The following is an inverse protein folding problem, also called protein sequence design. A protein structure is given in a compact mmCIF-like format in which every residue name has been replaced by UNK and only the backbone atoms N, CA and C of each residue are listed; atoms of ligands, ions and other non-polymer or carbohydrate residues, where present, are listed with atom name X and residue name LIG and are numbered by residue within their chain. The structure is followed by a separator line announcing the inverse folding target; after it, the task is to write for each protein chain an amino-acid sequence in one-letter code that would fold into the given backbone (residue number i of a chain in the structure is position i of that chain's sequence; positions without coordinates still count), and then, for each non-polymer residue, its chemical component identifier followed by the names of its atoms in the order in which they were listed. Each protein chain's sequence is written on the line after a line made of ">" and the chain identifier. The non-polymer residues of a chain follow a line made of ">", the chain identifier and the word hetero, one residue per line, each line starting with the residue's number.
data_IF_607177801280
#
_entry.id   IF_607177801280
#
_cell.length_a   1.000
_cell.length_b   1.000
_cell.length_c   1.000
_cell.angle_alpha   90.00
_cell.angle_beta   90.00
_cell.angle_gamma   90.00
#
_symmetry.space_group_name_H-M   'P 1'
#
loop_
_entity.id
_entity.type
_entity.pdbx_description
1 polymer ?
#
# COMPACT_ATOMS: atom_id res chain seq x y z
N UNK A 1 -11.99 44.17 12.74
CA UNK A 1 -10.63 43.40 13.67
C UNK A 1 -10.20 42.17 12.24
N UNK A 2 -9.42 42.46 11.88
CA UNK A 2 -9.08 41.33 10.27
C UNK A 2 -8.95 40.05 11.01
N UNK A 3 -9.81 38.93 10.60
CA UNK A 3 -9.29 38.12 10.25
C UNK A 3 -8.41 37.22 9.05
N UNK A 4 -7.32 37.14 9.22
CA UNK A 4 -6.33 37.22 7.90
C UNK A 4 -7.03 35.57 8.31
N UNK A 5 -7.36 34.37 7.32
CA UNK A 5 -7.65 33.64 6.61
C UNK A 5 -5.96 33.35 5.78
N UNK A 6 -5.12 32.22 6.45
CA UNK A 6 -4.34 31.27 6.19
C UNK A 6 -4.73 30.66 5.21
N UNK A 7 -4.72 31.48 3.83
CA UNK A 7 -4.84 30.36 2.71
C UNK A 7 -4.07 29.77 2.65
N UNK A 8 -4.16 28.41 2.50
CA UNK A 8 -3.88 27.10 2.79
C UNK A 8 -3.14 26.77 1.09
N UNK A 9 -1.69 26.87 1.32
CA UNK A 9 -0.89 26.65 0.00
C UNK A 9 -1.36 25.72 -0.69
N UNK A 10 -1.90 25.60 -1.99
CA UNK A 10 -2.33 24.72 -2.57
C UNK A 10 -0.93 24.24 -3.09
N UNK A 11 -0.08 23.14 -2.79
CA UNK A 11 1.07 22.78 -3.07
C UNK A 11 1.02 21.74 -4.08
N UNK A 12 1.73 22.64 -5.13
CA UNK A 12 1.91 22.06 -6.33
C UNK A 12 1.90 20.76 -6.61
N UNK A 13 0.70 20.05 -6.75
CA UNK A 13 1.39 17.95 -6.63
C UNK A 13 1.69 17.34 -8.06
N UNK A 14 2.54 18.79 -8.27
CA UNK A 14 3.31 18.25 -9.65
C UNK A 14 4.25 17.57 -8.86
N UNK A 15 4.80 16.37 -9.61
CA UNK A 15 6.35 15.73 -9.04
C UNK A 15 6.42 15.03 -7.98
N UNK A 16 6.03 14.06 -7.56
CA UNK A 16 6.43 13.03 -7.02
C UNK A 16 7.43 12.23 -8.17
N UNK A 17 8.37 12.52 -8.59
CA UNK A 17 9.75 12.00 -9.63
C UNK A 17 9.87 11.39 -8.18
N UNK A 18 9.94 9.72 -7.95
CA UNK A 18 11.22 9.28 -7.28
C UNK A 18 12.52 8.94 -8.13
N UNK A 19 13.64 8.53 -7.32
CA UNK A 19 14.66 8.38 -8.21
C UNK A 19 14.22 7.07 -9.19
N UNK A 20 13.90 6.11 -8.53
CA UNK A 20 13.23 4.72 -9.23
C UNK A 20 12.66 5.65 -10.33
N UNK A 21 11.64 6.06 -10.68
CA UNK A 21 10.70 6.30 -11.97
C UNK A 21 12.01 6.88 -12.83
N UNK A 22 12.51 8.17 -12.16
CA UNK A 22 13.57 9.25 -12.94
C UNK A 22 14.54 7.95 -13.80
N UNK A 23 15.39 7.12 -12.73
CA UNK A 23 15.87 5.96 -13.44
C UNK A 23 15.30 4.89 -14.46
N UNK A 24 14.28 4.28 -14.39
CA UNK A 24 13.98 3.27 -15.51
C UNK A 24 12.36 4.03 -16.35
N UNK A 25 12.67 5.51 -16.35
CA UNK A 25 11.42 5.83 -17.43
C UNK A 25 11.95 7.45 -17.89
N UNK A 26 12.27 8.05 -16.97
CA UNK A 26 12.70 9.49 -17.70
C UNK A 26 14.05 10.11 -17.98
N UNK A 27 14.83 9.20 -17.49
CA UNK A 27 16.69 9.72 -17.64
C UNK A 27 16.65 9.43 -18.75
N UNK A 28 17.84 10.30 -19.41
CA UNK A 28 18.35 9.54 -20.88
C UNK A 28 18.87 8.33 -21.15
N UNK A 29 19.23 7.57 -20.04
CA UNK A 29 19.23 6.42 -20.26
C UNK A 29 18.20 4.95 -19.21
N UNK A 30 17.20 5.75 -19.22
CA UNK A 30 15.64 5.10 -18.98
C UNK A 30 15.45 3.85 -19.36
N UNK A 31 15.60 3.72 -20.69
CA UNK A 31 15.40 2.49 -21.60
C UNK A 31 16.46 2.18 -21.64
N UNK A 32 17.44 2.05 -21.88
CA UNK A 32 18.92 1.14 -21.22
C UNK A 32 18.28 0.22 -20.39
N UNK A 33 18.28 1.21 -19.18
CA UNK A 33 18.03 0.61 -17.50
C UNK A 33 17.12 -0.47 -17.63
N UNK A 34 15.80 -0.08 -18.25
CA UNK A 34 14.60 -1.07 -18.09
C UNK A 34 15.01 -2.06 -19.01
N UNK A 35 15.60 -1.95 -20.04
CA UNK A 35 15.78 -3.41 -20.81
C UNK A 35 16.71 -4.50 -19.77
N UNK A 36 17.90 -3.96 -19.46
CA UNK A 36 18.37 -4.59 -18.43
C UNK A 36 17.58 -5.18 -17.09
N UNK A 37 16.28 -4.21 -16.80
CA UNK A 37 15.44 -4.61 -15.97
C UNK A 37 14.37 -5.94 -16.65
N UNK A 38 14.23 -5.42 -17.50
CA UNK A 38 13.33 -6.92 -18.31
C UNK A 38 13.85 -7.80 -18.51
N UNK A 39 14.82 -8.31 -19.19
CA UNK A 39 16.22 -8.91 -19.36
C UNK A 39 16.33 -9.71 -18.00
N UNK A 40 16.50 -9.10 -16.92
CA UNK A 40 17.13 -9.91 -15.79
C UNK A 40 15.45 -10.83 -15.18
N UNK A 41 14.74 -10.01 -15.14
CA UNK A 41 12.96 -10.68 -14.97
C UNK A 41 12.64 -11.93 -15.61
N UNK A 42 13.16 -11.68 -16.82
CA UNK A 42 12.87 -12.56 -17.25
C UNK A 42 13.90 -13.77 -18.49
N UNK A 43 15.03 -13.69 -17.67
CA UNK A 43 16.44 -14.45 -18.12
C UNK A 43 16.02 -13.86 -19.71
N UNK A 44 16.02 -12.78 -20.23
CA UNK A 44 16.07 -12.40 -21.88
C UNK A 44 17.35 -11.90 -22.22
N UNK A 45 17.56 -11.51 -23.59
CA UNK A 45 18.69 -10.40 -23.51
C UNK A 45 18.52 -9.75 -25.00
N UNK A 46 17.27 -8.82 -24.87
CA UNK A 46 16.48 -7.89 -25.70
C UNK A 46 17.78 -7.13 -25.75
N UNK A 47 18.24 -6.66 -27.17
CA UNK A 47 19.20 -5.70 -27.53
C UNK A 47 17.95 -3.98 -27.24
N UNK A 48 19.12 -3.13 -27.13
CA UNK A 48 18.76 -1.63 -27.35
C UNK A 48 18.11 -0.94 -28.43
N UNK A 49 17.74 -1.79 -29.02
CA UNK A 49 17.48 -1.66 -30.73
C UNK A 49 15.74 -2.26 -30.48
N UNK A 50 15.00 -2.92 -29.45
CA UNK A 50 13.93 -3.46 -29.36
C UNK A 50 12.99 -2.47 -28.56
N UNK A 51 11.93 -2.12 -29.38
CA UNK A 51 11.38 -1.07 -29.17
C UNK A 51 10.16 -1.09 -27.46
N UNK A 52 10.54 0.13 -26.76
CA UNK A 52 10.17 -0.06 -25.19
C UNK A 52 9.28 1.35 -25.35
N UNK A 53 8.04 1.13 -25.18
CA UNK A 53 7.22 2.73 -25.09
C UNK A 53 6.94 2.74 -23.91
N UNK A 54 6.81 3.58 -23.09
CA UNK A 54 6.62 4.05 -21.82
C UNK A 54 4.96 4.96 -21.42
N UNK A 55 4.31 3.98 -20.45
CA UNK A 55 2.95 3.82 -21.12
C UNK A 55 2.62 4.39 -19.55
N UNK A 56 2.19 5.70 -19.42
CA UNK A 56 2.18 6.64 -18.48
C UNK A 56 0.65 6.83 -18.02
N UNK A 57 -0.46 6.86 -17.16
CA UNK A 57 -1.28 7.58 -16.91
C UNK A 57 -1.13 8.24 -16.08
N UNK A 58 -1.68 9.39 -17.11
CA UNK A 58 -1.44 11.17 -16.71
C UNK A 58 -2.44 11.43 -16.14
N UNK A 59 -2.72 11.99 -14.91
CA UNK A 59 -3.51 12.48 -14.10
C UNK A 59 -4.98 12.02 -13.61
N UNK A 60 -4.47 10.98 -13.26
CA UNK A 60 -5.55 9.76 -12.27
C UNK A 60 -6.15 10.64 -10.75
N UNK A 61 -6.80 11.21 -10.33
CA UNK A 61 -7.01 12.19 -9.41
C UNK A 61 -7.31 11.73 -8.02
N UNK A 62 -7.52 10.31 -8.13
CA UNK A 62 -7.68 9.80 -6.83
C UNK A 62 -7.12 8.58 -6.28
N UNK A 63 -5.93 8.71 -7.48
CA UNK A 63 -4.83 7.27 -7.56
C UNK A 63 -3.56 8.10 -6.62
N UNK A 64 -3.07 7.87 -5.82
CA UNK A 64 -1.82 7.73 -5.33
C UNK A 64 -1.08 6.79 -5.66
N UNK A 65 -1.12 6.19 -7.25
CA UNK A 65 -0.07 5.78 -7.64
C UNK A 65 0.62 6.56 -8.49
N UNK A 66 1.63 7.34 -8.10
CA UNK A 66 2.38 8.54 -8.91
C UNK A 66 3.85 7.57 -9.08
N UNK A 67 4.06 6.87 -8.75
CA UNK A 67 5.46 5.93 -8.49
C UNK A 67 5.70 5.00 -9.08
N UNK A 68 4.81 4.51 -10.64
CA UNK A 68 4.95 3.38 -11.09
C UNK A 68 5.53 4.09 -12.45
N UNK A 69 6.36 2.90 -13.10
CA UNK A 69 6.72 2.36 -14.18
C UNK A 69 5.91 1.74 -15.08
N UNK A 70 5.43 2.01 -16.18
CA UNK A 70 4.98 1.53 -17.04
C UNK A 70 5.16 0.91 -18.23
N UNK A 71 5.89 0.29 -18.90
CA UNK A 71 5.98 0.42 -20.07
C UNK A 71 5.37 -1.31 -21.00
N UNK A 72 5.47 -0.74 -22.36
CA UNK A 72 4.83 -1.96 -22.95
C UNK A 72 6.51 -2.30 -23.98
N UNK A 73 6.46 -3.32 -24.21
CA UNK A 73 7.55 -4.15 -24.34
C UNK A 73 7.21 -5.82 -24.72
N UNK A 74 7.48 -6.01 -26.33
CA UNK A 74 7.21 -7.87 -26.66
C UNK A 74 6.03 -8.16 -26.08
N UNK A 75 5.20 -7.09 -26.95
CA UNK A 75 3.28 -7.55 -26.43
C UNK A 75 2.64 -7.40 -25.13
N UNK A 76 3.83 -7.09 -24.10
CA UNK A 76 3.73 -7.08 -22.38
C UNK A 76 3.50 -6.10 -22.12
N UNK A 77 2.85 -5.35 -20.99
CA UNK A 77 2.47 -4.64 -20.24
C UNK A 77 3.40 -4.70 -19.11
N UNK A 78 4.36 -4.38 -18.64
CA UNK A 78 5.09 -4.51 -17.90
C UNK A 78 5.18 -3.25 -16.14
N UNK A 79 4.49 -3.33 -15.19
CA UNK A 79 3.99 -2.72 -14.25
C UNK A 79 5.05 -2.91 -12.97
N UNK A 80 5.71 -1.76 -12.64
CA UNK A 80 6.43 -1.94 -12.01
C UNK A 80 5.88 -0.61 -10.64
N UNK A 81 5.74 -0.84 -9.52
CA UNK A 81 5.80 -0.63 -8.74
C UNK A 81 6.72 0.07 -7.42
N UNK A 82 7.62 0.86 -7.60
CA UNK A 82 8.37 1.56 -6.60
C UNK A 82 7.85 1.17 -4.99
N UNK A 83 8.91 1.17 -4.31
CA UNK A 83 9.68 1.47 -2.85
C UNK A 83 8.03 1.26 -1.92
N UNK A 84 7.41 -0.03 -1.35
CA UNK A 84 7.25 0.43 -0.08
C UNK A 84 8.32 0.07 1.15
N UNK A 85 8.37 1.42 1.76
CA UNK A 85 8.60 1.07 2.94
C UNK A 85 8.07 0.11 4.11
N UNK A 86 6.15 -0.34 3.88
CA UNK A 86 5.98 -0.72 4.07
C UNK A 86 5.11 -2.10 3.33
N UNK A 87 5.32 -3.17 3.82
CA UNK A 87 4.57 -4.31 3.19
C UNK A 87 3.25 -3.90 2.79
N UNK A 88 2.46 -4.22 1.92
CA UNK A 88 1.00 -3.72 1.54
C UNK A 88 0.27 -4.83 0.57
N UNK A 89 -0.25 -5.87 1.46
CA UNK A 89 -0.96 -6.92 0.77
C UNK A 89 -1.92 -6.79 -0.12
N UNK A 90 -2.41 -4.91 -0.22
CA UNK A 90 -3.24 -4.78 -1.20
C UNK A 90 -3.06 -4.55 -2.50
N UNK A 91 -1.99 -4.58 -2.81
CA UNK A 91 -0.96 -4.66 -4.20
C UNK A 91 -2.12 -4.82 -5.21
N UNK A 92 -2.13 -6.10 -5.51
CA UNK A 92 -3.41 -6.45 -6.63
C UNK A 92 -4.49 -6.06 -6.56
N UNK A 93 -4.94 -5.20 -5.92
CA UNK A 93 -6.62 -4.82 -5.78
C UNK A 93 -5.88 -3.06 -6.44
N UNK A 94 -5.08 -2.30 -6.22
CA UNK A 94 -4.37 -1.15 -6.73
C UNK A 94 -3.91 -1.09 -8.45
N UNK A 95 -3.61 -2.56 -8.65
CA UNK A 95 -2.80 -2.87 -9.90
C UNK A 95 -4.18 -3.10 -10.65
N UNK A 96 -5.32 -3.94 -10.07
CA UNK A 96 -6.46 -4.10 -10.82
C UNK A 96 -7.09 -3.24 -11.48
N UNK A 97 -7.32 -2.13 -10.23
CA UNK A 97 -7.87 -0.56 -10.82
C UNK A 97 -6.83 -0.08 -11.86
N UNK A 98 -5.17 0.07 -11.69
CA UNK A 98 -4.49 0.78 -12.73
C UNK A 98 -4.35 -0.13 -13.95
N UNK A 99 -4.43 -1.41 -14.44
CA UNK A 99 -4.26 -1.78 -15.22
C UNK A 99 -5.96 -1.77 -16.79
N UNK A 100 -7.15 -1.77 -15.40
CA UNK A 100 -8.14 -1.58 -16.34
C UNK A 100 -8.40 -0.11 -17.13
N UNK A 101 -7.67 0.93 -16.16
CA UNK A 101 -6.90 2.28 -16.48
C UNK A 101 -6.15 2.54 -18.12
N UNK A 102 -5.50 1.71 -17.96
CA UNK A 102 -4.44 1.66 -19.38
C UNK A 102 -5.23 0.81 -20.38
N UNK A 103 -5.56 -0.22 -20.38
CA UNK A 103 -6.38 -0.92 -21.32
C UNK A 103 -7.39 0.14 -21.70
N UNK A 104 -8.00 0.98 -21.25
CA UNK A 104 -8.97 1.85 -21.69
C UNK A 104 -8.43 3.29 -22.20
N UNK A 105 -7.25 3.52 -22.09
CA UNK A 105 -6.07 4.41 -23.05
C UNK A 105 -5.70 3.50 -23.90
N UNK A 106 -5.09 2.26 -24.26
CA UNK A 106 -4.67 1.64 -25.21
C UNK A 106 -5.66 1.18 -26.30
N UNK A 107 -6.66 0.82 -25.58
CA UNK A 107 -8.02 0.76 -26.86
C UNK A 107 -8.91 1.66 -27.22
N UNK A 108 -9.25 1.53 -28.25
CA UNK A 108 -10.20 2.37 -29.10
C UNK A 108 -11.87 2.51 -27.95
N UNK A 109 -12.31 2.83 -27.83
CA UNK A 109 -13.71 3.03 -27.32
C UNK A 109 -14.79 1.97 -27.81
N UNK A 110 -14.47 1.85 -29.15
CA UNK A 110 -15.17 1.35 -30.38
C UNK A 110 -14.90 -0.46 -29.82
N UNK A 111 -13.43 -0.47 -29.56
CA UNK A 111 -12.85 -1.83 -30.15
C UNK A 111 -13.90 -2.91 -28.85
N UNK A 112 -14.39 -2.58 -27.80
CA UNK A 112 -15.10 -3.45 -26.68
C UNK A 112 -16.22 -3.93 -27.18
N UNK A 113 -16.76 -3.11 -28.47
CA UNK A 113 -18.15 -3.78 -29.09
C UNK A 113 -18.22 -4.59 -30.44
N UNK A 114 -16.57 -4.38 -30.66
CA UNK A 114 -16.97 -5.39 -32.14
C UNK A 114 -16.93 -6.70 -31.62
N UNK A 115 -17.56 -7.75 -32.18
CA UNK A 115 -17.60 -9.21 -32.77
C UNK A 115 -16.77 -10.20 -32.83
N UNK A 116 -15.75 -9.39 -33.20
CA UNK A 116 -14.19 -9.86 -33.09
C UNK A 116 -13.48 -9.90 -31.99
N UNK A 117 -13.01 -10.69 -31.53
CA UNK A 117 -11.89 -10.31 -30.16
C UNK A 117 -10.74 -9.43 -30.08
N UNK A 118 -10.87 -8.59 -29.64
CA UNK A 118 -10.19 -7.66 -29.08
C UNK A 118 -8.96 -8.18 -28.28
N UNK A 119 -7.76 -8.15 -29.00
CA UNK A 119 -6.62 -8.34 -28.43
C UNK A 119 -5.66 -7.25 -27.51
N UNK A 120 -5.55 -7.44 -26.50
CA UNK A 120 -4.84 -6.69 -25.73
C UNK A 120 -3.10 -7.50 -25.13
N UNK A 121 -2.45 -6.06 -25.04
CA UNK A 121 -1.30 -7.07 -24.17
C UNK A 121 -1.14 -7.81 -22.59
N UNK A 122 -0.46 -8.20 -22.35
CA UNK A 122 -0.44 -9.26 -21.75
C UNK A 122 0.33 -8.61 -20.42
N UNK A 123 -0.71 -8.38 -18.98
CA UNK A 123 -0.02 -7.39 -17.92
C UNK A 123 0.89 -8.14 -17.20
N UNK A 124 1.52 -7.79 -17.33
CA UNK A 124 2.75 -8.58 -15.46
C UNK A 124 2.99 -7.41 -14.24
N UNK A 125 3.03 -7.81 -13.24
CA UNK A 125 3.16 -6.81 -11.70
C UNK A 125 4.21 -7.16 -11.10
N UNK A 126 4.82 -6.08 -11.24
CA UNK A 126 5.99 -6.38 -9.84
C UNK A 126 6.24 -5.37 -8.95
N UNK A 127 6.60 -5.30 -7.86
CA UNK A 127 6.74 -4.55 -6.60
C UNK A 127 8.06 -4.66 -6.28
N UNK A 128 8.91 -3.49 -6.16
CA UNK A 128 9.97 -3.41 -5.95
C UNK A 128 10.17 -3.28 -4.15
N UNK A 129 10.37 -4.23 -2.87
CA UNK A 129 10.51 -3.82 -1.67
C UNK A 129 11.64 -3.70 -0.80
N UNK A 130 12.32 -2.54 -0.64
CA UNK A 130 13.13 -1.88 0.28
C UNK A 130 12.76 -1.10 1.23
N UNK A 131 12.42 -1.80 2.40
CA UNK A 131 11.62 -1.71 3.74
C UNK A 131 12.74 -1.97 4.43
N UNK A 132 12.42 -2.20 6.20
CA UNK A 132 13.00 -1.67 6.91
C UNK A 132 12.47 -3.29 7.74
N UNK A 133 11.41 -3.58 7.35
CA UNK A 133 10.74 -5.14 8.07
C UNK A 133 11.84 -6.42 7.31
N UNK A 134 11.70 -7.26 8.58
CA UNK A 134 12.26 -8.64 7.85
C UNK A 134 10.84 -9.06 6.69
N UNK A 135 11.44 -9.51 5.65
CA UNK A 135 10.49 -9.63 4.33
C UNK A 135 11.35 -10.57 3.45
N UNK A 136 10.64 -11.92 2.71
CA UNK A 136 11.30 -12.53 2.03
C UNK A 136 11.89 -12.17 0.65
N UNK A 137 13.17 -12.74 0.25
CA UNK A 137 13.54 -12.35 -1.45
C UNK A 137 12.76 -12.12 -1.86
N UNK A 138 11.64 -12.88 -2.24
CA UNK A 138 10.27 -12.86 -3.07
C UNK A 138 9.27 -13.64 -2.49
N UNK A 139 7.94 -12.83 -3.16
CA UNK A 139 6.80 -13.46 -2.68
C UNK A 139 6.07 -12.82 -3.79
N UNK A 140 4.82 -13.75 -3.98
CA UNK A 140 3.75 -13.62 -4.50
C UNK A 140 2.23 -13.36 -4.18
N UNK A 141 1.63 -12.18 -4.49
CA UNK A 141 0.73 -11.68 -3.86
C UNK A 141 -0.55 -12.07 -4.73
N UNK A 142 -1.69 -12.41 -4.57
CA UNK A 142 -2.72 -12.71 -5.28
C UNK A 142 -4.05 -12.10 -5.13
N UNK A 143 -4.71 -11.61 -5.39
CA UNK A 143 -6.66 -11.05 -5.88
C UNK A 143 -7.11 -11.62 -5.06
N UNK A 144 -7.31 -13.07 -5.48
CA UNK A 144 -8.54 -13.92 -4.53
C UNK A 144 -7.67 -13.88 -3.10
N UNK A 145 -6.98 -13.49 -2.35
CA UNK A 145 -7.31 -13.53 -0.84
C UNK A 145 -7.48 -12.94 -0.43
N UNK A 146 -7.79 -11.37 -1.06
CA UNK A 146 -9.06 -10.04 -0.81
C UNK A 146 -10.40 -11.17 -0.69
N UNK A 147 -10.77 -11.81 -1.38
CA UNK A 147 -12.15 -12.19 -1.49
C UNK A 147 -12.65 -12.74 -0.50
N UNK A 148 -13.73 -11.97 0.59
CA UNK A 148 -14.70 -12.28 1.24
C UNK A 148 -15.16 -13.75 1.72
N UNK A 149 -15.22 -14.86 0.26
CA UNK A 149 -15.88 -16.12 0.26
C UNK A 149 -14.50 -16.78 -0.85
N UNK A 150 -14.12 -17.49 -0.08
CA UNK A 150 -13.12 -18.11 -1.24
C UNK A 150 -13.78 -19.54 -2.35
N UNK A 151 -14.30 -19.22 -3.60
CA UNK A 151 -14.49 -20.22 -4.40
C UNK A 151 -13.80 -21.33 -4.46
N UNK A 152 -14.39 -22.03 -5.08
CA UNK A 152 -13.32 -23.26 -5.69
C UNK A 152 -12.97 -22.98 -7.16
N UNK A 153 -13.36 -22.64 -7.93
CA UNK A 153 -12.58 -21.73 -8.98
C UNK A 153 -12.93 -20.25 -8.90
N UNK A 154 -11.97 -19.99 -9.28
CA UNK A 154 -11.32 -18.20 -8.73
C UNK A 154 -11.43 -17.66 -10.34
N UNK A 155 -12.83 -16.86 -10.01
CA UNK A 155 -13.30 -16.47 -11.57
C UNK A 155 -12.55 -15.35 -11.96
N UNK A 156 -11.63 -14.54 -11.53
CA UNK A 156 -10.52 -13.27 -11.40
C UNK A 156 -8.96 -13.44 -10.25
N UNK A 157 -8.06 -13.41 -11.29
CA UNK A 157 -6.90 -13.62 -10.46
C UNK A 157 -6.37 -12.56 -11.07
N UNK A 158 -5.62 -11.32 -10.48
CA UNK A 158 -4.23 -10.92 -10.39
C UNK A 158 -3.58 -11.28 -9.46
N UNK A 159 -1.65 -11.78 -10.33
CA UNK A 159 -0.83 -12.17 -9.45
C UNK A 159 0.08 -10.24 -8.83
N UNK A 160 0.73 -10.45 -8.42
CA UNK A 160 1.90 -9.13 -8.10
C UNK A 160 3.07 -10.26 -7.50
N UNK A 161 4.04 -10.31 -8.46
CA UNK A 161 5.43 -10.79 -7.86
C UNK A 161 6.30 -9.26 -7.04
N UNK A 162 6.81 -9.44 -5.52
CA UNK A 162 7.23 -8.43 -4.95
C UNK A 162 8.61 -8.87 -4.90
N UNK A 163 9.87 -8.38 -4.96
CA UNK A 163 10.72 -8.49 -4.86
C UNK A 163 11.95 -7.62 -3.90
N UNK A 164 12.00 -8.16 -3.01
CA UNK A 164 12.98 -7.80 -2.08
C UNK A 164 14.28 -7.07 -2.74
N UNK A 165 14.30 -6.24 -2.75
CA UNK A 165 15.68 -5.79 -3.24
C UNK A 165 16.83 -4.70 -2.04
N UNK A 166 16.29 -5.16 -0.72
CA UNK A 166 17.57 -5.05 -0.52
C UNK A 166 19.05 -5.45 -0.40
N UNK A 167 19.98 -5.09 0.16
CA UNK A 167 21.05 -5.75 -0.11
C UNK A 167 21.62 -6.70 0.59
N UNK A 168 21.33 -7.17 1.51
CA UNK A 168 21.55 -8.44 2.51
C UNK A 168 20.60 -9.36 2.12
N UNK A 169 19.55 -9.06 0.76
CA UNK A 169 19.07 -10.30 0.18
C UNK A 169 19.60 -10.73 -0.87
N UNK A 170 20.00 -12.56 -1.27
CA UNK A 170 20.51 -13.15 -2.72
C UNK A 170 19.44 -12.94 -3.70
N UNK A 171 19.06 -11.43 -3.99
CA UNK A 171 17.72 -11.65 -5.31
C UNK A 171 18.58 -12.05 -6.49
N UNK A 172 18.21 -13.01 -7.35
CA UNK A 172 18.93 -13.36 -8.81
C UNK A 172 18.41 -12.18 -9.59
N UNK A 173 17.56 -11.43 -9.76
CA UNK A 173 16.96 -10.03 -10.50
C UNK A 173 18.01 -9.16 -9.86
N UNK A 174 18.33 -8.88 -8.93
CA UNK A 174 19.52 -7.73 -8.28
C UNK A 174 20.65 -7.98 -8.95
N UNK A 175 21.12 -9.36 -9.27
CA UNK A 175 22.65 -9.60 -9.19
C UNK A 175 22.35 -9.92 -10.75
N UNK A 176 21.34 -9.45 -11.56
CA UNK A 176 21.42 -9.56 -12.83
C UNK A 176 21.12 -8.34 -13.74
N UNK A 177 20.87 -7.09 -12.27
CA UNK A 177 20.35 -5.90 -13.25
C UNK A 177 21.18 -4.86 -12.24
N UNK A 178 22.38 -4.66 -12.77
CA UNK A 178 23.39 -3.37 -12.56
C UNK A 178 22.48 -2.04 -12.20
N UNK A 179 21.93 -1.59 -12.97
CA UNK A 179 21.13 -0.06 -12.15
C UNK A 179 19.98 -0.48 -10.95
N UNK A 180 19.60 -1.78 -11.07
CA UNK A 180 18.80 -2.09 -9.75
C UNK A 180 19.14 -2.52 -8.77
N UNK A 181 20.53 -3.06 -9.10
CA UNK A 181 21.71 -2.71 -7.94
C UNK A 181 22.56 -1.92 -7.27
N UNK A 182 22.79 -1.41 -8.04
CA UNK A 182 23.48 0.25 -7.59
C UNK A 182 22.12 1.31 -7.14
N UNK A 183 21.13 0.72 -7.52
CA UNK A 183 19.86 1.50 -7.05
C UNK A 183 19.66 1.04 -5.26
N UNK A 184 19.59 -0.01 -5.54
CA UNK A 184 19.77 -0.71 -3.98
C UNK A 184 20.25 0.12 -2.82
N UNK A 185 21.74 0.00 -3.32
CA UNK A 185 23.29 0.56 -2.61
C UNK A 185 22.74 2.02 -2.43
N UNK A 186 22.45 2.81 -3.06
CA UNK A 186 22.23 4.16 -3.52
C UNK A 186 21.15 4.67 -2.37
N UNK A 187 19.97 3.62 -1.98
CA UNK A 187 19.02 3.85 -1.59
C UNK A 187 19.50 3.54 0.57
N UNK A 188 20.54 2.34 0.57
CA UNK A 188 21.18 1.76 1.54
C UNK A 188 21.97 2.99 2.20
N UNK A 189 22.93 3.66 1.31
CA UNK A 189 23.65 5.11 1.58
C UNK A 189 23.12 5.97 1.66
N UNK A 190 21.67 6.31 1.32
CA UNK A 190 20.78 7.48 1.56
C UNK A 190 20.10 6.87 3.26
N UNK A 191 19.64 5.58 3.51
CA UNK A 191 19.73 5.86 5.03
C UNK A 191 20.19 5.62 5.90
N UNK A 192 21.62 5.49 5.37
CA UNK A 192 22.70 5.13 6.47
C UNK A 192 23.30 6.78 6.75
N UNK A 193 23.43 7.49 5.67
CA UNK A 193 23.84 9.02 6.05
C UNK A 193 22.59 9.64 6.54
N UNK A 194 21.23 9.86 6.23
CA UNK A 194 20.29 10.46 6.74
C UNK A 194 19.76 10.22 8.70
N UNK A 195 20.41 8.65 8.83
CA UNK A 195 20.45 8.56 10.25
C UNK A 195 21.16 9.31 10.79
N UNK A 196 22.73 9.16 10.21
CA UNK A 196 23.87 10.05 11.21
C UNK A 196 23.90 11.59 10.56
N UNK A 197 23.38 11.96 9.80
CA UNK A 197 23.36 13.52 9.88
C UNK A 197 22.37 13.83 8.87
N UNK A 198 20.61 14.07 9.83
CA UNK A 198 19.82 14.43 8.99
C UNK A 198 19.61 15.55 8.56
N UNK A 199 20.43 16.61 8.56
CA UNK A 199 20.24 18.08 8.32
C UNK A 199 21.05 17.72 6.19
N UNK A 200 22.52 16.97 6.36
CA UNK A 200 23.10 16.59 5.11
C UNK A 200 22.86 15.25 4.66
N UNK A 201 22.28 14.73 5.31
CA UNK A 201 22.07 12.94 4.82
C UNK A 201 22.46 12.94 3.29
N UNK A 202 21.17 13.50 2.65
CA UNK A 202 20.49 13.46 0.93
C UNK A 202 22.05 13.69 0.37
N UNK A 203 22.62 14.67 0.90
CA UNK A 203 23.75 15.61 0.05
C UNK A 203 25.21 14.53 0.20
N UNK A 204 25.43 13.93 1.28
CA UNK A 204 26.49 12.91 1.96
C UNK A 204 26.24 11.70 1.34
N UNK A 205 25.00 11.37 0.88
CA UNK A 205 24.65 10.07 0.20
C UNK A 205 25.30 10.04 -1.20
N UNK A 206 25.00 11.16 -1.81
CA UNK A 206 25.28 11.40 -3.50
C UNK A 206 26.27 11.71 -3.20
N UNK A 207 27.39 12.12 -2.80
CA UNK A 207 28.55 12.61 -3.04
C UNK A 207 29.14 11.61 -2.60
N UNK A 208 29.34 10.31 -1.52
CA UNK A 208 29.73 9.40 -1.36
C UNK A 208 29.34 8.18 -2.25
N UNK A 209 27.88 8.23 -2.75
CA UNK A 209 27.64 7.54 -4.13
C UNK A 209 28.50 7.11 -5.37
N UNK A 210 28.56 8.70 -6.01
CA UNK A 210 29.59 9.63 -6.85
C UNK A 210 31.36 8.39 -6.70
N UNK A 211 31.39 8.72 -5.37
CA UNK A 211 32.81 8.20 -5.17
C UNK A 211 33.01 6.81 -5.01
N UNK A 212 32.40 6.10 -4.81
CA UNK A 212 32.10 4.64 -4.92
C UNK A 212 31.77 3.76 -6.15
N UNK A 213 32.13 5.12 -7.10
CA UNK A 213 30.80 4.70 -8.32
C UNK A 213 29.52 3.63 -8.29
N UNK A 214 28.83 4.11 -7.41
CA UNK A 214 26.77 3.76 -7.35
C UNK A 214 26.59 4.92 -8.16
N UNK A 215 25.71 4.02 -9.21
CA UNK A 215 25.08 5.27 -10.21
C UNK A 215 26.04 6.96 -10.58
N UNK A 216 27.26 6.39 -10.57
CA UNK A 216 28.01 7.46 -11.02
C UNK A 216 27.59 8.79 -12.02
N UNK A 217 27.77 7.91 -13.02
CA UNK A 217 27.25 9.32 -14.41
C UNK A 217 25.98 9.74 -14.18
N UNK A 218 24.42 8.89 -13.05
CA UNK A 218 23.68 9.27 -12.99
C UNK A 218 23.48 10.32 -12.20
N UNK A 219 24.17 10.29 -10.93
CA UNK A 219 24.36 10.97 -9.82
C UNK A 219 25.38 12.57 -10.21
N UNK A 220 26.10 12.48 -11.08
CA UNK A 220 27.02 13.86 -11.74
C UNK A 220 26.35 14.44 -12.74
N UNK A 221 25.21 13.57 -12.90
CA UNK A 221 24.16 14.63 -13.79
C UNK A 221 23.35 15.32 -13.61
N UNK A 222 22.47 14.73 -12.39
CA UNK A 222 21.55 14.93 -11.37
C UNK A 222 20.94 15.08 -10.32
N UNK A 223 22.86 15.31 -9.71
CA UNK A 223 22.50 15.45 -7.98
C UNK A 223 21.92 15.94 -7.54
N UNK A 224 21.53 17.72 -8.37
CA UNK A 224 20.79 18.57 -7.77
C UNK A 224 19.49 18.07 -7.22
N UNK A 225 18.53 17.24 -8.81
CA UNK A 225 17.48 17.06 -8.97
C UNK A 225 17.38 15.44 -8.27
N UNK A 226 18.06 14.97 -7.65
CA UNK A 226 17.98 13.57 -7.34
C UNK A 226 17.78 13.93 -5.51
N UNK A 227 18.39 15.24 -5.24
CA UNK A 227 18.63 15.17 -3.84
C UNK A 227 17.29 16.08 -3.67
N UNK A 228 16.88 17.00 -4.45
CA UNK A 228 15.33 17.52 -4.13
C UNK A 228 14.12 16.25 -4.31
N UNK A 229 14.69 15.32 -5.10
CA UNK A 229 13.52 14.35 -5.01
C UNK A 229 13.57 13.41 -3.63
N UNK A 230 14.42 13.12 -3.11
CA UNK A 230 14.60 12.55 -1.87
C UNK A 230 13.98 13.41 -0.68
N UNK A 231 14.28 14.62 -0.27
CA UNK A 231 13.57 15.50 0.79
C UNK A 231 12.17 15.84 0.00
N UNK A 232 11.51 15.76 -0.99
CA UNK A 232 10.32 15.39 -1.31
C UNK A 232 9.51 14.01 -0.59
N UNK A 233 10.27 13.28 -0.84
CA UNK A 233 9.94 11.81 -0.77
C UNK A 233 10.01 11.87 0.95
N UNK A 234 10.95 11.94 1.33
CA UNK A 234 10.99 12.14 2.98
C UNK A 234 9.73 12.68 3.88
N UNK A 235 9.96 14.34 3.15
CA UNK A 235 8.61 15.28 3.23
C UNK A 235 7.12 14.30 3.32
N UNK A 236 6.45 13.35 2.22
CA UNK A 236 5.51 12.89 2.09
C UNK A 236 5.55 11.46 2.79
N UNK A 237 6.41 10.83 3.11
CA UNK A 237 6.50 9.95 4.06
C UNK A 237 6.35 9.99 5.83
N UNK A 238 7.06 11.17 5.82
CA UNK A 238 6.60 11.57 7.29
C UNK A 238 5.35 12.45 7.62
N UNK A 239 4.65 12.64 6.55
CA UNK A 239 3.04 12.86 6.90
C UNK A 239 2.28 12.27 6.74
N UNK A 240 2.33 10.82 5.91
CA UNK A 240 1.95 10.37 5.90
C UNK A 240 2.42 8.98 7.29
N UNK A 241 3.21 9.24 7.99
CA UNK A 241 3.68 8.93 9.68
C UNK A 241 2.97 9.30 9.92
N UNK A 242 2.51 11.09 10.25
CA UNK A 242 2.30 11.16 11.32
C UNK A 242 0.49 10.98 11.07
N UNK A 243 0.34 11.39 10.13
CA UNK A 243 -1.91 11.17 9.23
C UNK A 243 -2.21 9.82 9.73
N UNK A 244 -1.06 8.79 9.80
CA UNK A 244 -1.38 7.46 10.20
C UNK A 244 -1.76 7.39 12.10
N UNK A 245 -0.88 7.95 12.24
CA UNK A 245 -0.47 8.18 13.95
C UNK A 245 -1.13 8.79 14.55
N UNK A 246 -2.03 9.94 14.21
CA UNK A 246 -3.19 10.74 14.50
C UNK A 246 -4.56 9.56 14.21
N UNK A 247 -4.58 8.66 13.04
CA UNK A 247 -5.94 8.08 12.55
C UNK A 247 -5.91 6.98 13.70
N UNK A 248 -4.51 6.19 14.15
CA UNK A 248 -4.41 5.87 15.05
C UNK A 248 -5.04 5.73 16.19
N UNK A 249 -4.56 7.16 17.11
CA UNK A 249 -4.76 7.63 18.13
C UNK A 249 -7.17 8.05 18.02
N UNK A 250 -7.36 8.62 17.15
CA UNK A 250 -8.86 8.50 16.68
C UNK A 250 -9.32 7.60 17.13
N UNK A 251 -8.86 6.61 16.05
CA UNK A 251 -9.83 5.27 16.41
C UNK A 251 -9.44 4.43 17.74
N UNK A 252 -8.55 4.59 18.05
CA UNK A 252 -8.49 4.46 19.71
C UNK A 252 -9.60 4.48 20.72
N UNK A 253 -9.34 5.99 20.75
CA UNK A 253 -10.26 6.99 21.33
C UNK A 253 -11.70 6.42 21.15
N UNK A 254 -12.02 6.03 19.89
CA UNK A 254 -13.57 5.86 19.53
C UNK A 254 -13.78 4.74 19.63
N UNK A 255 -12.70 3.26 19.86
CA UNK A 255 -12.63 2.01 20.64
C UNK A 255 -12.94 2.33 22.01
N UNK A 256 -12.47 2.94 22.88
CA UNK A 256 -12.80 3.28 23.93
C UNK A 256 -14.35 3.66 24.34
N UNK A 257 -14.39 4.37 23.47
CA UNK A 257 -15.96 5.52 24.17
C UNK A 257 -17.13 4.47 23.58
N UNK A 258 -16.94 3.33 22.55
CA UNK A 258 -17.83 2.49 22.03
C UNK A 258 -17.64 1.34 23.09
N UNK A 259 -16.86 0.61 23.87
CA UNK A 259 -16.75 -0.11 24.84
C UNK A 259 -17.15 0.11 26.20
N UNK A 260 -16.79 1.43 26.44
CA UNK A 260 -17.49 2.02 27.78
C UNK A 260 -19.26 2.10 27.50
N UNK A 261 -19.52 2.40 26.58
CA UNK A 261 -21.16 2.74 26.43
C UNK A 261 -21.79 1.21 26.06
N UNK A 262 -20.83 0.12 25.65
CA UNK A 262 -21.49 -1.02 25.51
C UNK A 262 -21.11 -1.93 26.79
N UNK A 263 -20.17 -0.97 27.49
CA UNK A 263 -20.05 -1.98 29.30
C UNK A 263 -20.92 -1.25 29.92
N UNK A 264 -21.45 0.16 29.57
CA UNK A 264 -23.01 0.61 30.71
C UNK A 264 -24.11 0.10 30.48
N UNK A 265 -24.27 -0.28 29.05
CA UNK A 265 -25.21 -0.84 28.51
C UNK A 265 -25.62 -2.28 29.02
N UNK A 266 -24.48 -3.01 28.94
CA UNK A 266 -24.36 -4.80 29.25
C UNK A 266 -24.90 -4.59 31.27
N UNK A 267 -23.94 -3.76 31.66
CA UNK A 267 -23.94 -3.62 33.44
C UNK A 267 -25.71 -3.19 34.09
N UNK A 268 -25.90 -2.27 33.16
CA UNK A 268 -27.69 -2.14 33.87
C UNK A 268 -27.99 -2.96 32.78
N UNK A 269 -28.43 -3.79 32.38
CA UNK A 269 -29.33 -4.93 31.89
C UNK A 269 -28.84 -5.62 32.50
N UNK A 270 -27.82 -6.20 33.12
CA UNK A 270 -27.51 -7.61 33.97
C UNK A 270 -28.05 -7.27 35.39
N UNK A 271 -27.66 -5.98 36.06
CA UNK A 271 -28.00 -5.44 37.21
C UNK A 271 -30.29 -5.41 37.33
N UNK A 272 -30.12 -5.08 36.37
CA UNK A 272 -32.00 -4.96 36.38
C UNK A 272 -32.54 -6.35 36.60
N UNK A 273 -31.81 -7.33 35.53
CA UNK A 273 -32.20 -9.14 35.50
C UNK A 273 -31.68 -9.54 36.42
N UNK A 274 -30.46 -9.17 37.85
CA UNK A 274 -29.96 -9.91 38.96
C UNK A 274 -30.98 -9.16 39.72
N UNK A 275 -31.75 -8.16 39.73
CA UNK A 275 -32.59 -7.52 40.38
C UNK A 275 -33.96 -8.38 40.55
N UNK A 276 -34.24 -8.31 38.98
CA UNK A 276 -35.49 -9.22 38.73
C UNK A 276 -35.90 -10.25 40.09
N UNK A 277 -34.24 -11.38 39.26
CA UNK A 277 -34.25 -12.45 40.59
C UNK A 277 -34.45 -12.32 41.70
N UNK A 278 -33.66 -11.47 42.24
CA UNK A 278 -33.86 -10.95 43.87
C UNK A 278 -35.34 -10.70 44.56
N UNK A 279 -36.11 -10.03 43.75
CA UNK A 279 -37.57 -9.48 43.73
C UNK A 279 -38.43 -10.91 43.27
N UNK A 280 -38.06 -11.79 42.46
CA UNK A 280 -38.83 -13.00 42.23
C UNK A 280 -38.97 -13.67 43.35
N UNK A 281 -37.69 -13.94 44.02
CA UNK A 281 -37.15 -14.64 44.90
C UNK A 281 -37.81 -14.36 46.19
N UNK A 282 -38.07 -13.11 46.59
CA UNK A 282 -39.07 -12.30 47.84
C UNK A 282 -40.01 -12.63 47.80
N UNK A 283 -41.26 -12.19 46.61
CA UNK A 283 -42.47 -12.76 46.27
C UNK A 283 -42.63 -13.99 46.44
N UNK A 284 -41.76 -15.44 46.03
CA UNK A 284 -41.95 -16.68 46.39
C UNK A 284 -42.15 -17.23 47.21
N UNK A 285 -41.32 -16.55 48.14
CA UNK A 285 -41.00 -16.69 49.81
C UNK A 285 -42.38 -16.18 50.32
N UNK A 286 -42.96 -15.38 49.50
CA UNK A 286 -44.29 -14.42 50.44
C UNK A 286 -45.43 -15.25 49.86
N UNK A 287 -45.52 -16.09 48.93
CA UNK A 287 -46.68 -17.26 48.79
C UNK A 287 -47.42 -16.72 47.39
N UNK A 288 -46.41 -15.66 46.77
CA UNK A 288 -47.03 -15.04 45.57
C UNK A 288 -47.81 -16.05 44.22
N UNK A 289 -48.05 -16.07 43.41
CA UNK A 289 -48.51 -17.49 42.59
C UNK A 289 -47.43 -17.02 41.08
N UNK A 290 -46.89 -17.58 40.55
CA UNK A 290 -45.51 -17.77 39.50
C UNK A 290 -46.34 -16.56 38.58
N UNK A 291 -47.66 -16.20 38.25
CA UNK A 291 -48.24 -15.50 37.57
C UNK A 291 -48.08 -13.94 37.60
N UNK A 292 -48.64 -13.67 39.19
CA UNK A 292 -48.36 -12.52 39.60
C UNK A 292 -46.64 -12.09 39.61
N UNK A 293 -45.67 -12.95 39.79
CA UNK A 293 -44.57 -12.65 39.86
C UNK A 293 -43.76 -12.55 38.58
N UNK A 294 -44.31 -13.31 38.19
CA UNK A 294 -43.69 -12.85 36.52
C UNK A 294 -44.18 -11.39 36.02
N UNK A 295 -45.34 -10.82 36.16
CA UNK A 295 -46.10 -9.29 35.94
C UNK A 295 -44.68 -8.47 36.46
N UNK A 296 -44.99 -9.01 37.72
CA UNK A 296 -44.00 -7.94 38.45
C UNK A 296 -42.50 -7.51 38.12
N UNK A 297 -41.87 -8.93 37.90
CA UNK A 297 -40.37 -8.82 37.52
C UNK A 297 -39.73 -9.02 36.14
N UNK A 298 -41.05 -9.04 35.11
CA UNK A 298 -40.39 -9.76 33.69
C UNK A 298 -39.83 -10.67 33.36
N UNK A 299 -39.57 -11.82 34.48
CA UNK A 299 -39.19 -13.20 34.32
C UNK A 299 -39.85 -13.98 33.53
N UNK A 300 -39.49 -15.17 32.67
CA UNK A 300 -40.02 -16.30 32.34
C UNK A 300 -40.86 -16.72 33.08
N UNK A 301 -41.83 -18.16 32.80
CA UNK A 301 -42.31 -18.74 33.79
C UNK A 301 -41.33 -20.00 34.19
N UNK A 302 -40.37 -20.23 33.64
CA UNK A 302 -39.10 -21.13 33.56
C UNK A 302 -38.38 -20.04 34.54
N UNK A 303 -37.88 -19.39 34.58
CA UNK A 303 -36.61 -18.75 35.30
C UNK A 303 -37.46 -18.44 36.84
N UNK A 304 -38.84 -18.19 36.79
CA UNK A 304 -39.33 -18.12 38.43
C UNK A 304 -39.59 -19.57 38.70
N UNK A 305 -39.73 -20.51 38.29
CA UNK A 305 -40.11 -21.53 38.63
C UNK A 305 -39.20 -22.44 38.55
N UNK A 306 -37.58 -21.81 38.23
CA UNK A 306 -36.47 -22.75 38.43
C UNK A 306 -35.67 -21.66 39.88
N UNK A 307 -35.82 -20.68 40.41
CA UNK A 307 -35.75 -20.25 41.30
C UNK A 307 -35.72 -21.42 42.60
N UNK A 308 -34.73 -21.63 43.53
CA UNK A 308 -35.32 -22.17 44.89
C UNK A 308 -34.90 -21.29 46.38
#
# INVERSE_FOLDING_TARGET
>A
MTSEGRAMSTSNRKYKDSVFVDLFSEDEKAKENFLSLYNALHGTNLPLSSPVENIRLENVMYMNIINDVSCLVDGKIIVLAEHQSTINENMPLRFLEYIARLYEKLQAPTDRYLRKLSKIPTPEFYVFYNGKEDYPETTVLKLSDAFITKPEKVPLELTVQVLNINTDKANKVLAACKPLEEYSLFVEEVRKQTQFDPENGFTNAVKICIEKGILKEYLMRKSREVINMLVAEYDYDTDIAVQRKEAGRIAFAEGIEQGIEQGIQQGFSDGAYQKALETAKVLKQLGDSVKKIMQATGLTQEEVEALN
#
